data_IF_521634807898
#
_entry.id   IF_521634807898
#
_cell.length_a   1.000
_cell.length_b   1.000
_cell.length_c   1.000
_cell.angle_alpha   90.00
_cell.angle_beta   90.00
_cell.angle_gamma   90.00
#
_symmetry.space_group_name_H-M   'P 1'
#
loop_
_entity.id
_entity.type
_entity.pdbx_description
1 polymer ?
#
# COMPACT_ATOMS: atom_id res chain seq x y z
N UNK A 1 15.12 -0.36 -0.29
CA UNK A 1 14.08 -1.73 0.47
C UNK A 1 13.17 -2.49 -0.60
N UNK A 2 12.69 -2.13 -1.15
CA UNK A 2 11.91 -3.09 -2.20
C UNK A 2 12.45 -3.24 -3.66
N UNK A 3 13.54 -2.93 -3.79
CA UNK A 3 14.57 -3.04 -5.30
C UNK A 3 15.67 -4.39 -4.65
N UNK A 4 15.58 -4.72 -3.37
CA UNK A 4 16.81 -5.61 -3.32
C UNK A 4 16.69 -7.28 -2.95
N UNK A 5 15.08 -6.98 -3.31
CA UNK A 5 14.58 -9.12 -3.03
C UNK A 5 14.67 -9.22 -4.98
N UNK A 6 14.87 -8.59 -5.99
CA UNK A 6 15.15 -9.24 -6.88
C UNK A 6 16.70 -9.81 -7.31
N UNK A 7 17.21 -10.05 -6.07
CA UNK A 7 18.82 -10.36 -6.06
C UNK A 7 19.10 -11.29 -4.97
N UNK A 8 18.29 -12.13 -4.93
CA UNK A 8 18.49 -13.40 -3.78
C UNK A 8 18.50 -14.33 -4.77
N UNK A 9 19.48 -15.58 -4.63
CA UNK A 9 19.43 -16.97 -5.74
C UNK A 9 18.59 -17.92 -5.17
N UNK A 10 17.70 -18.67 -6.01
CA UNK A 10 16.98 -19.44 -5.35
C UNK A 10 17.76 -20.96 -4.68
N UNK A 11 17.46 -21.24 -3.34
CA UNK A 11 17.59 -22.06 -3.18
C UNK A 11 16.70 -22.98 -3.69
N UNK A 12 17.39 -24.50 -3.69
CA UNK A 12 17.19 -25.32 -4.61
C UNK A 12 16.21 -26.53 -3.48
N UNK A 13 15.42 -26.49 -3.10
CA UNK A 13 14.82 -27.61 -2.45
C UNK A 13 13.77 -26.95 -1.36
N UNK A 14 12.50 -26.51 -1.43
CA UNK A 14 10.95 -27.13 -1.15
C UNK A 14 10.01 -25.82 -0.64
N UNK A 15 9.17 -26.31 -2.18
CA UNK A 15 8.14 -25.26 -2.29
C UNK A 15 6.77 -24.79 -1.32
N UNK A 16 7.31 -25.42 -0.41
CA UNK A 16 6.39 -24.67 0.90
C UNK A 16 7.62 -24.07 2.06
N UNK A 17 8.73 -24.61 2.38
CA UNK A 17 9.07 -23.80 2.79
C UNK A 17 9.43 -22.07 2.49
N UNK A 18 9.44 -22.13 1.14
CA UNK A 18 10.24 -20.47 0.39
C UNK A 18 8.90 -19.56 0.47
N UNK A 19 7.60 -20.50 0.51
CA UNK A 19 6.15 -19.60 0.51
C UNK A 19 6.36 -19.43 2.21
N UNK A 20 6.39 -20.21 2.93
CA UNK A 20 6.45 -19.73 4.71
C UNK A 20 7.75 -19.05 5.03
N UNK A 21 9.05 -18.63 4.67
CA UNK A 21 9.85 -17.95 4.67
C UNK A 21 9.67 -16.24 4.41
N UNK A 22 8.83 -16.51 2.90
CA UNK A 22 8.33 -15.03 2.33
C UNK A 22 7.05 -14.77 3.22
N UNK A 23 6.34 -15.29 3.64
CA UNK A 23 5.08 -14.72 4.44
C UNK A 23 5.53 -14.57 5.33
N UNK A 24 6.26 -15.05 6.18
CA UNK A 24 6.83 -14.91 7.69
C UNK A 24 7.69 -14.04 7.63
N UNK A 25 8.63 -12.98 6.45
CA UNK A 25 9.36 -11.89 6.29
C UNK A 25 8.05 -11.10 6.15
N UNK A 26 6.96 -10.72 5.40
CA UNK A 26 6.09 -9.61 5.33
C UNK A 26 5.12 -9.66 6.51
N UNK A 27 5.28 -10.70 7.60
CA UNK A 27 4.73 -10.21 8.40
C UNK A 27 5.39 -9.52 9.45
N UNK A 28 6.76 -10.36 9.72
CA UNK A 28 8.14 -9.66 10.70
C UNK A 28 7.88 -8.44 10.44
N UNK A 29 7.92 -8.12 8.98
CA UNK A 29 7.79 -6.27 8.66
C UNK A 29 7.31 -5.63 8.85
N UNK A 30 5.71 -5.99 8.50
CA UNK A 30 4.91 -5.45 8.86
C UNK A 30 4.30 -5.27 9.87
N UNK A 31 4.15 -6.17 10.82
CA UNK A 31 4.63 -5.87 12.62
C UNK A 31 4.60 -4.71 13.40
N UNK A 32 5.58 -4.12 12.85
CA UNK A 32 6.34 -3.26 13.78
C UNK A 32 5.56 -1.75 13.47
N UNK A 33 5.31 -1.85 11.84
CA UNK A 33 4.12 -0.65 11.47
C UNK A 33 3.03 -0.54 11.53
N UNK A 34 2.25 -2.19 11.53
CA UNK A 34 0.85 -2.09 12.14
C UNK A 34 1.21 -1.46 13.74
N UNK A 35 1.85 -2.50 14.49
CA UNK A 35 1.68 -1.74 15.50
C UNK A 35 1.94 -0.09 16.06
N UNK A 36 2.67 0.25 15.21
CA UNK A 36 3.00 1.50 15.32
C UNK A 36 1.88 2.69 14.97
N UNK A 37 1.34 2.02 13.60
CA UNK A 37 0.44 2.68 12.66
C UNK A 37 -1.42 2.82 13.96
N UNK A 38 -1.54 1.34 15.06
CA UNK A 38 -2.41 1.33 15.89
C UNK A 38 -2.06 1.99 17.20
N UNK A 39 -0.87 2.08 17.70
CA UNK A 39 -0.63 3.38 18.70
C UNK A 39 -0.59 4.49 18.17
N UNK A 40 -0.79 4.86 16.99
CA UNK A 40 -1.17 6.73 16.74
C UNK A 40 -2.49 6.84 16.60
N UNK A 41 -3.34 5.64 15.77
CA UNK A 41 -4.45 5.66 15.88
C UNK A 41 -5.17 5.64 17.47
N UNK A 42 -4.72 5.01 18.28
CA UNK A 42 -5.21 5.13 19.68
C UNK A 42 -4.62 6.43 19.83
N UNK A 43 -3.97 7.19 20.47
CA UNK A 43 -3.20 8.73 20.53
C UNK A 43 -4.70 9.62 19.65
N UNK A 44 -4.67 9.45 18.38
CA UNK A 44 -5.81 10.61 17.56
C UNK A 44 -7.13 9.84 18.03
N UNK A 45 -7.43 8.81 18.52
CA UNK A 45 -8.50 8.52 19.26
C UNK A 45 -8.88 9.45 20.59
N UNK A 46 -7.89 8.66 21.34
CA UNK A 46 -7.97 9.76 22.67
C UNK A 46 -7.74 10.97 22.68
N UNK A 47 -7.39 11.66 21.55
CA UNK A 47 -6.97 13.30 21.42
C UNK A 47 -8.43 13.93 20.61
N UNK A 48 -8.84 13.32 19.66
CA UNK A 48 -10.11 13.37 18.85
C UNK A 48 -11.52 13.64 19.63
N UNK A 49 -12.45 14.40 19.81
CA UNK A 49 -13.85 14.65 19.90
C UNK A 49 -14.52 13.82 19.63
N UNK A 50 -15.36 13.33 19.45
CA UNK A 50 -16.72 13.15 18.76
C UNK A 50 -17.19 14.13 18.22
N UNK A 51 -17.41 14.36 17.13
CA UNK A 51 -17.96 15.59 16.27
C UNK A 51 -17.19 16.87 16.12
N UNK A 52 -15.77 16.56 15.85
CA UNK A 52 -14.28 17.57 15.75
C UNK A 52 -14.48 16.94 14.01
N UNK A 53 -14.74 15.92 13.89
CA UNK A 53 -14.64 15.67 12.45
C UNK A 53 -15.89 16.59 11.44
N UNK A 54 -17.26 16.53 12.34
CA UNK A 54 -18.08 16.97 11.84
C UNK A 54 -18.27 18.63 11.50
N UNK A 55 -17.65 19.20 12.59
CA UNK A 55 -17.09 20.59 12.40
C UNK A 55 -15.91 21.36 11.53
N UNK A 56 -15.19 20.17 11.61
CA UNK A 56 -13.69 20.68 10.65
C UNK A 56 -14.14 19.96 8.83
N UNK A 57 -14.55 19.07 8.67
CA UNK A 57 -15.29 18.44 7.76
C UNK A 57 -16.15 19.71 6.87
N UNK A 58 -15.49 19.96 5.64
CA UNK A 58 -16.76 20.79 5.23
C UNK A 58 -17.75 20.34 4.62
N UNK A 59 -19.18 21.14 4.69
CA UNK A 59 -20.32 20.62 4.19
C UNK A 59 -20.21 20.05 2.81
N UNK A 60 -19.30 20.72 1.86
CA UNK A 60 -19.22 20.81 0.71
C UNK A 60 -18.29 19.22 0.20
N UNK A 61 -19.03 18.28 -0.03
CA UNK A 61 -18.44 16.77 -0.20
C UNK A 61 -16.81 17.08 -0.92
N UNK A 62 -16.71 18.13 -2.20
CA UNK A 62 -15.91 17.89 -3.18
C UNK A 62 -14.86 18.31 -2.17
N UNK A 63 -15.41 19.27 -1.23
CA UNK A 63 -13.69 19.81 -0.67
C UNK A 63 -13.09 18.84 0.41
N UNK A 64 -13.92 17.94 1.34
CA UNK A 64 -13.72 16.62 1.93
C UNK A 64 -12.72 15.95 1.18
N UNK A 65 -13.18 15.83 -0.25
CA UNK A 65 -12.79 14.89 -1.09
C UNK A 65 -11.10 15.50 -0.87
N UNK A 66 -11.26 16.60 -1.45
CA UNK A 66 -9.45 17.49 -1.31
C UNK A 66 -8.52 17.04 -0.43
N UNK A 67 -9.41 18.04 0.75
CA UNK A 67 -8.47 17.65 1.45
C UNK A 67 -8.49 15.92 2.52
N UNK A 68 -8.92 15.19 2.11
CA UNK A 68 -8.65 13.82 2.48
C UNK A 68 -7.47 13.24 1.26
N UNK A 69 -7.72 13.76 0.10
CA UNK A 69 -6.50 13.45 -0.85
C UNK A 69 -5.04 14.28 -0.32
N UNK A 70 -5.39 15.11 -0.06
CA UNK A 70 -4.14 16.46 0.23
C UNK A 70 -3.38 15.76 1.64
N UNK A 71 -4.40 15.20 2.83
CA UNK A 71 -3.71 14.45 4.02
C UNK A 71 -3.13 13.00 3.72
N UNK A 72 -3.82 12.37 2.55
CA UNK A 72 -2.96 11.02 1.65
C UNK A 72 -1.59 11.31 1.75
N UNK A 73 -1.81 12.60 0.50
CA UNK A 73 0.02 13.33 0.03
C UNK A 73 0.78 13.78 1.05
N UNK A 74 0.53 14.42 2.18
CA UNK A 74 1.46 14.71 3.44
C UNK A 74 1.51 13.38 4.53
N UNK A 75 1.01 12.04 4.72
CA UNK A 75 1.06 11.41 5.47
C UNK A 75 0.90 10.11 4.73
N UNK A 76 1.91 9.44 3.59
CA UNK A 76 1.64 8.62 3.16
C UNK A 76 2.13 6.88 3.90
N UNK A 77 0.73 6.65 4.53
CA UNK A 77 0.85 5.66 5.52
C UNK A 77 1.18 4.50 4.54
N UNK A 78 1.68 3.27 5.14
CA UNK A 78 2.07 1.93 4.08
C UNK A 78 0.39 1.03 4.80
N UNK A 79 -0.16 0.46 3.38
CA UNK A 79 -1.28 0.17 3.21
C UNK A 79 -1.41 -0.76 4.19
N UNK A 80 -0.65 -1.95 5.39
CA UNK A 80 -1.08 -2.26 6.29
C UNK A 80 -1.32 -1.54 7.89
N UNK A 81 -0.88 0.12 7.73
CA UNK A 81 -0.94 0.66 8.91
C UNK A 81 -2.35 1.88 8.61
N UNK A 82 -3.05 1.77 7.44
CA UNK A 82 -3.83 2.48 7.13
C UNK A 82 -5.15 2.18 7.60
N UNK A 83 -5.58 0.59 7.25
CA UNK A 83 -6.70 -0.16 7.67
C UNK A 83 -6.76 0.37 9.53
N UNK A 84 -6.55 0.12 10.38
CA UNK A 84 -6.58 0.43 12.06
C UNK A 84 -7.10 1.92 11.44
N UNK A 85 -6.15 2.75 10.96
CA UNK A 85 -6.32 4.61 11.43
C UNK A 85 -7.82 4.57 10.76
N UNK A 86 -8.45 3.93 9.76
CA UNK A 86 -9.51 4.51 9.07
C UNK A 86 -10.33 3.83 9.78
N UNK A 87 -10.27 2.75 10.28
CA UNK A 87 -11.38 2.20 10.82
C UNK A 87 -11.96 2.80 11.90
N UNK A 88 -11.06 3.68 12.43
CA UNK A 88 -11.09 4.12 14.06
C UNK A 88 -11.58 5.48 13.35
N UNK A 89 -11.22 6.52 12.73
CA UNK A 89 -12.12 7.72 12.38
C UNK A 89 -13.48 7.54 11.60
N UNK A 90 -13.83 6.72 11.22
CA UNK A 90 -15.18 6.39 10.35
C UNK A 90 -16.10 6.16 11.53
N UNK A 91 -15.64 4.97 12.59
CA UNK A 91 -16.74 5.02 13.87
C UNK A 91 -16.66 6.60 14.46
N UNK A 92 -15.84 7.27 14.24
CA UNK A 92 -16.15 8.73 15.06
C UNK A 92 -17.15 9.71 13.83
N UNK A 93 -17.14 9.19 12.78
CA UNK A 93 -18.23 9.94 11.75
C UNK A 93 -17.62 10.57 10.60
N UNK A 94 -16.21 10.11 10.27
CA UNK A 94 -15.68 9.99 9.14
C UNK A 94 -16.45 9.34 7.75
N UNK A 95 -16.76 9.90 6.73
CA UNK A 95 -17.34 9.63 5.53
C UNK A 95 -16.67 8.47 4.58
N UNK A 96 -17.36 7.48 4.55
CA UNK A 96 -16.67 6.29 3.62
C UNK A 96 -15.53 6.77 2.10
N UNK A 97 -16.03 7.75 1.65
CA UNK A 97 -15.86 8.56 0.46
C UNK A 97 -14.49 9.25 0.48
N UNK A 98 -13.83 9.77 2.11
CA UNK A 98 -13.48 10.20 2.65
C UNK A 98 -11.91 9.61 2.66
N UNK A 99 -12.28 8.02 3.37
CA UNK A 99 -11.40 7.36 3.23
C UNK A 99 -11.30 6.35 2.60
N UNK A 100 -12.06 6.15 1.53
CA UNK A 100 -11.34 5.57 0.32
C UNK A 100 -10.68 6.48 -0.67
N UNK A 101 -10.73 7.94 -0.75
CA UNK A 101 -9.92 8.69 -1.60
C UNK A 101 -8.74 8.52 -0.73
N UNK A 102 -8.23 8.64 0.28
CA UNK A 102 -7.01 8.57 1.31
C UNK A 102 -6.40 7.95 1.22
N UNK A 103 -7.28 6.13 1.21
CA UNK A 103 -6.41 5.32 0.51
C UNK A 103 -5.85 4.83 -1.03
N UNK A 104 -6.56 5.54 -1.58
CA UNK A 104 -6.01 5.46 -3.09
C UNK A 104 -5.01 6.43 -3.33
N UNK A 105 -5.18 8.24 -2.61
CA UNK A 105 -4.43 9.26 -2.20
C UNK A 105 -2.34 8.22 -2.03
N UNK A 106 -2.78 7.50 -1.38
CA UNK A 106 -1.09 7.14 -1.00
C UNK A 106 -0.69 6.07 -1.99
N UNK A 107 -0.60 5.53 -2.73
CA UNK A 107 0.17 5.07 -4.00
C UNK A 107 0.11 5.66 -4.99
N UNK A 108 -0.76 6.64 -5.31
CA UNK A 108 -0.75 7.86 -6.52
C UNK A 108 0.36 8.97 -6.24
N UNK A 109 0.64 9.24 -5.42
CA UNK A 109 1.56 10.40 -4.80
C UNK A 109 2.91 9.99 -4.85
N UNK A 110 2.98 8.70 -4.00
CA UNK A 110 4.08 8.29 -4.11
C UNK A 110 5.33 8.43 -4.62
N UNK A 111 6.14 8.89 -4.85
CA UNK A 111 7.65 8.67 -5.99
C UNK A 111 7.93 7.62 -6.50
N UNK A 112 8.26 6.19 -5.27
CA UNK A 112 8.79 5.43 -5.63
C UNK A 112 7.34 4.56 -6.17
N UNK A 113 6.66 4.79 -6.26
CA UNK A 113 5.76 3.93 -7.22
C UNK A 113 5.80 4.42 -8.55
N UNK A 114 5.58 5.68 -8.77
CA UNK A 114 5.74 6.19 -9.86
C UNK A 114 7.24 6.52 -10.84
N UNK A 115 8.49 6.10 -10.02
CA UNK A 115 9.74 5.34 -10.83
C UNK A 115 9.22 4.02 -10.72
N UNK A 116 9.23 3.33 -9.63
CA UNK A 116 8.82 1.69 -10.21
C UNK A 116 7.75 1.78 -11.76
N UNK A 117 6.98 2.35 -11.93
CA UNK A 117 6.26 2.18 -12.48
C UNK A 117 7.12 2.62 -14.26
N UNK A 118 7.81 3.82 -13.71
CA UNK A 118 8.39 4.53 -15.12
C UNK A 118 9.42 3.68 -15.43
N UNK A 119 10.16 3.14 -14.51
CA UNK A 119 11.39 2.14 -14.88
C UNK A 119 10.99 0.84 -15.74
N UNK A 120 9.83 0.52 -14.87
CA UNK A 120 9.07 -1.10 -15.55
C UNK A 120 8.65 -0.83 -17.15
N UNK A 121 7.75 0.23 -17.02
CA UNK A 121 7.05 0.76 -18.31
C UNK A 121 7.68 2.03 -19.39
N UNK A 122 8.64 2.53 -18.93
CA UNK A 122 9.42 3.27 -19.49
C UNK A 122 10.01 3.49 -20.87
N UNK A 123 10.97 2.18 -20.37
CA UNK A 123 11.89 1.24 -21.39
C UNK A 123 11.21 0.70 -22.07
N UNK A 124 11.05 0.95 -23.31
CA UNK A 124 10.09 0.28 -24.71
C UNK A 124 8.90 -0.45 -24.46
N UNK A 125 7.49 -0.06 -25.31
CA UNK A 125 6.30 -1.38 -25.64
C UNK A 125 7.04 -1.92 -26.08
N UNK A 126 8.01 -2.15 -26.96
CA UNK A 126 8.39 -3.42 -28.05
C UNK A 126 9.00 -4.31 -27.11
N UNK A 127 8.80 -4.98 -25.86
CA UNK A 127 9.84 -4.96 -25.14
C UNK A 127 8.83 -6.30 -23.89
N UNK A 128 7.87 -5.87 -24.07
CA UNK A 128 6.73 -6.53 -23.31
C UNK A 128 6.56 -7.45 -24.15
N UNK A 129 6.02 -7.40 -25.32
CA UNK A 129 6.03 -8.63 -26.57
C UNK A 129 6.78 -9.74 -26.54
N UNK A 130 8.68 -9.33 -26.67
CA UNK A 130 9.35 -10.32 -26.79
C UNK A 130 10.10 -11.23 -25.08
N UNK A 131 9.07 -10.46 -23.92
CA UNK A 131 9.74 -11.18 -22.76
C UNK A 131 8.62 -12.08 -22.26
N UNK A 132 7.56 -12.14 -22.69
CA UNK A 132 6.10 -12.31 -22.49
C UNK A 132 6.14 -14.32 -23.02
N UNK A 133 7.07 -13.93 -24.27
CA UNK A 133 6.90 -15.20 -25.07
C UNK A 133 8.32 -16.08 -24.41
N UNK A 134 9.18 -15.52 -24.33
CA UNK A 134 10.23 -16.34 -23.47
C UNK A 134 9.90 -16.82 -22.46
N UNK A 135 9.25 -16.15 -21.33
CA UNK A 135 8.76 -16.64 -19.70
C UNK A 135 7.60 -17.62 -20.19
N UNK A 136 6.94 -17.04 -20.57
CA UNK A 136 5.83 -18.63 -20.77
C UNK A 136 6.49 -19.42 -21.84
N UNK A 137 7.25 -19.59 -22.43
CA UNK A 137 7.75 -20.70 -23.17
C UNK A 137 8.71 -21.33 -22.57
N UNK A 138 9.42 -20.76 -21.30
CA UNK A 138 10.58 -21.77 -20.39
C UNK A 138 9.66 -21.91 -19.42
N UNK A 139 8.33 -21.65 -18.88
CA UNK A 139 7.42 -22.09 -17.91
C UNK A 139 6.53 -23.18 -18.35
N UNK A 140 5.98 -23.32 -19.38
CA UNK A 140 6.06 -24.41 -20.36
C UNK A 140 6.39 -25.33 -20.66
N UNK A 141 7.88 -25.48 -20.85
CA UNK A 141 8.82 -26.37 -20.73
C UNK A 141 9.10 -27.23 -20.07
N UNK A 142 9.47 -26.33 -18.52
CA UNK A 142 9.45 -27.00 -17.42
C UNK A 142 8.53 -27.73 -16.69
N UNK A 143 7.14 -27.33 -17.03
CA UNK A 143 5.53 -28.35 -16.63
C UNK A 143 5.21 -29.45 -18.23
N UNK A 144 6.08 -30.02 -19.01
CA UNK A 144 6.03 -30.69 -19.79
C UNK A 144 7.10 -32.35 -19.39
#
# INVERSE_FOLDING_TARGET
MFFAQASAPPPSLTSFTDFCYLFLSIVIEGAPFILLGTIVSGFIDAYLPPGLIDRWLPKNRFLALILAALLGAIFPVCECAIVPVIRRLIKKGLPLACAITYMLSAPIINPIVILSTYTAFGTNISQFALREDSASLAVAGTIG
#
